data_IF_944590144491
#
_entry.id   IF_944590144491
#
_cell.length_a   1.000
_cell.length_b   1.000
_cell.length_c   1.000
_cell.angle_alpha   90.00
_cell.angle_beta   90.00
_cell.angle_gamma   90.00
#
_symmetry.space_group_name_H-M   'P 1'
#
loop_
_entity.id
_entity.type
_entity.pdbx_description
1 polymer ?
#
# COMPACT_ATOMS: atom_id res chain seq x y z
N UNK A 1 17.64 -5.53 -4.98
CA UNK A 1 17.64 -4.14 -4.68
C UNK A 1 17.14 -3.42 -3.92
N UNK A 2 17.19 -2.39 -3.88
CA UNK A 2 15.91 -1.96 -2.96
C UNK A 2 15.96 -0.44 -2.91
N UNK A 3 14.64 0.40 -2.87
CA UNK A 3 13.73 1.85 -3.30
C UNK A 3 13.13 2.14 -2.41
N UNK A 4 12.54 3.35 -1.99
CA UNK A 4 11.41 3.67 -1.28
C UNK A 4 10.50 3.99 -1.95
N UNK A 5 9.00 3.82 -1.66
CA UNK A 5 8.40 5.28 -2.57
C UNK A 5 6.91 5.29 -1.15
N UNK A 6 5.95 6.57 -1.93
CA UNK A 6 5.00 6.43 -0.81
C UNK A 6 3.70 5.57 -0.61
N UNK A 7 3.22 5.26 0.45
CA UNK A 7 2.29 4.16 0.31
C UNK A 7 1.26 4.20 -0.04
N UNK A 8 0.87 5.74 -0.33
CA UNK A 8 -0.51 6.14 -1.08
C UNK A 8 -0.54 6.51 -2.13
N UNK A 9 0.57 6.24 -2.88
CA UNK A 9 0.61 6.22 -4.93
C UNK A 9 0.50 5.18 -4.92
N UNK A 10 -0.78 4.56 -5.49
CA UNK A 10 -1.61 3.62 -5.89
C UNK A 10 -0.66 3.12 -7.16
N UNK A 11 -0.46 3.98 -8.09
CA UNK A 11 0.75 3.65 -9.53
C UNK A 11 1.65 3.12 -9.26
N UNK A 12 2.49 3.79 -8.09
CA UNK A 12 3.61 3.24 -8.16
C UNK A 12 3.62 1.88 -7.53
N UNK A 13 2.96 1.57 -6.20
CA UNK A 13 2.21 0.43 -5.89
C UNK A 13 2.40 -0.51 -6.62
N UNK A 14 1.18 -0.40 -7.95
CA UNK A 14 1.01 -1.45 -8.78
C UNK A 14 2.47 -1.39 -10.17
N UNK A 15 3.04 -0.65 -9.78
CA UNK A 15 4.15 -0.63 -10.87
C UNK A 15 5.16 -1.79 -10.17
N UNK A 16 5.40 -1.36 -9.07
CA UNK A 16 6.88 -1.93 -8.04
C UNK A 16 6.34 -2.95 -7.83
N UNK A 17 5.32 -3.59 -7.47
CA UNK A 17 4.63 -4.68 -6.90
C UNK A 17 4.06 -5.64 -7.99
N UNK A 18 3.29 -5.27 -8.28
CA UNK A 18 2.42 -5.80 -9.26
C UNK A 18 2.96 -6.30 -10.37
N UNK A 19 3.46 -5.38 -11.11
CA UNK A 19 4.45 -5.14 -12.77
C UNK A 19 5.56 -5.65 -12.35
N UNK A 20 6.68 -5.49 -11.32
CA UNK A 20 7.95 -5.68 -11.69
C UNK A 20 8.34 -7.24 -10.24
N UNK A 21 7.14 -7.35 -9.59
CA UNK A 21 7.64 -8.64 -8.35
C UNK A 21 7.72 -7.79 -6.94
N UNK A 22 7.99 -6.99 -7.09
CA UNK A 22 9.16 -6.14 -5.49
C UNK A 22 8.05 -6.46 -4.45
N UNK A 23 8.78 -6.94 -3.18
CA UNK A 23 7.77 -6.58 -2.17
C UNK A 23 8.05 -6.12 -1.03
N UNK A 24 7.52 -5.53 0.08
CA UNK A 24 7.60 -4.59 0.72
C UNK A 24 7.68 -5.15 2.45
N UNK A 25 8.35 -5.50 3.40
CA UNK A 25 8.52 -5.41 4.68
C UNK A 25 8.73 -4.53 5.86
N UNK A 26 9.03 -3.34 5.05
CA UNK A 26 9.61 -2.24 6.21
C UNK A 26 8.84 -1.18 5.92
N UNK A 27 8.38 -0.53 6.25
CA UNK A 27 7.55 0.89 6.82
C UNK A 27 8.68 2.08 7.34
N UNK A 28 8.81 3.40 6.75
CA UNK A 28 9.76 4.29 7.09
C UNK A 28 8.62 5.07 8.06
N UNK A 29 8.23 5.87 8.93
CA UNK A 29 7.70 6.94 9.41
C UNK A 29 8.21 8.46 8.86
N UNK A 30 7.40 9.70 8.75
CA UNK A 30 7.82 10.50 8.43
C UNK A 30 9.10 10.77 7.74
N UNK A 31 9.72 9.71 6.58
CA UNK A 31 11.39 9.49 6.44
C UNK A 31 12.47 10.78 6.28
N UNK A 32 11.40 11.53 5.40
CA UNK A 32 11.91 12.75 4.76
C UNK A 32 12.03 13.95 6.03
N UNK A 33 11.30 13.76 7.13
CA UNK A 33 11.29 14.90 7.89
C UNK A 33 9.86 16.01 7.90
N UNK A 34 10.34 17.23 8.65
CA UNK A 34 9.82 18.49 8.14
C UNK A 34 9.64 18.64 6.59
N UNK A 35 8.80 18.62 5.55
CA UNK A 35 8.85 19.41 4.34
C UNK A 35 8.53 20.44 4.17
N UNK A 36 8.97 21.64 3.79
CA UNK A 36 8.82 22.47 3.28
C UNK A 36 7.93 23.13 2.54
N UNK A 37 8.20 22.49 1.43
CA UNK A 37 7.48 22.81 0.93
C UNK A 37 5.74 22.48 0.97
N UNK A 38 4.99 24.22 0.47
CA UNK A 38 3.39 23.77 0.12
C UNK A 38 2.57 22.70 0.16
N UNK A 39 2.87 22.32 -0.84
CA UNK A 39 2.03 21.46 -1.22
C UNK A 39 2.50 19.88 -0.47
N UNK A 40 3.53 19.52 0.47
CA UNK A 40 3.19 18.64 1.40
C UNK A 40 3.45 19.12 2.86
N UNK A 41 3.14 20.38 3.19
CA UNK A 41 3.17 20.60 4.66
C UNK A 41 1.67 20.08 4.99
N UNK A 42 2.34 19.34 6.50
CA UNK A 42 1.13 18.95 7.23
C UNK A 42 1.09 17.10 6.93
N UNK A 43 1.51 16.91 6.23
CA UNK A 43 1.26 15.37 5.53
C UNK A 43 2.72 14.56 5.93
N UNK A 44 3.07 13.80 7.09
CA UNK A 44 4.32 13.15 6.99
C UNK A 44 4.82 12.16 5.66
N UNK A 45 5.66 12.35 5.55
CA UNK A 45 6.59 11.64 4.52
C UNK A 45 6.82 10.48 4.25
N UNK A 46 5.33 9.52 4.88
CA UNK A 46 6.09 8.11 4.94
C UNK A 46 6.41 7.46 3.91
N UNK A 47 7.26 6.28 4.07
CA UNK A 47 7.85 5.68 2.55
C UNK A 47 7.72 4.03 2.73
N UNK A 48 7.37 3.39 2.41
CA UNK A 48 7.34 1.64 2.10
C UNK A 48 8.65 1.52 1.51
N UNK A 49 9.55 0.54 2.06
CA UNK A 49 10.77 -0.07 1.21
C UNK A 49 10.63 -1.39 0.30
N UNK A 50 10.53 -1.21 -1.28
CA UNK A 50 10.58 -1.89 -1.61
C UNK A 50 11.87 -2.93 -1.51
N UNK A 51 11.87 -3.87 -1.85
CA UNK A 51 12.54 -5.14 -2.02
C UNK A 51 12.21 -5.97 -3.41
N UNK A 52 13.56 -5.95 -4.39
CA UNK A 52 13.17 -6.85 -5.39
C UNK A 52 14.42 -7.25 -5.57
N UNK A 53 14.00 -8.77 -5.78
CA UNK A 53 14.33 -9.90 -5.57
C UNK A 53 14.58 -11.18 -7.53
N UNK A 54 15.51 -10.01 -8.32
CA UNK A 54 15.21 -10.12 -9.81
C UNK A 54 15.21 -11.98 -10.13
N UNK A 55 15.91 -12.81 -8.99
CA UNK A 55 16.28 -14.33 -9.14
C UNK A 55 15.46 -14.80 -8.57
N UNK A 56 14.37 -14.35 -7.77
CA UNK A 56 13.06 -15.02 -7.19
C UNK A 56 12.43 -15.55 -8.08
N UNK A 57 11.13 -16.78 -7.82
CA UNK A 57 10.32 -17.57 -8.52
C UNK A 57 9.66 -16.93 -8.84
N UNK A 58 9.09 -15.67 -8.40
CA UNK A 58 7.97 -14.72 -8.32
C UNK A 58 8.51 -14.18 -9.64
N UNK A 59 9.74 -13.52 -9.33
CA UNK A 59 10.01 -12.41 -10.45
C UNK A 59 10.30 -13.01 -11.84
N UNK A 60 10.58 -14.33 -11.76
CA UNK A 60 10.90 -15.43 -13.14
C UNK A 60 9.55 -16.09 -13.48
N UNK A 61 8.72 -15.81 -13.14
CA UNK A 61 6.79 -16.20 -13.26
C UNK A 61 6.42 -14.89 -13.99
N UNK A 62 6.57 -13.62 -13.42
CA UNK A 62 6.31 -12.82 -14.03
C UNK A 62 7.33 -12.26 -15.59
N UNK A 63 8.20 -12.58 -15.75
CA UNK A 63 9.02 -12.05 -17.08
C UNK A 63 8.18 -13.53 -17.74
N UNK A 64 8.11 -14.47 -17.28
CA UNK A 64 7.47 -15.90 -18.17
C UNK A 64 6.31 -15.20 -18.67
N UNK A 65 5.30 -14.31 -18.31
CA UNK A 65 4.08 -14.22 -18.70
C UNK A 65 2.90 -14.28 -17.90
N UNK A 66 3.44 -15.35 -16.69
CA UNK A 66 2.53 -16.19 -16.04
C UNK A 66 2.09 -14.66 -14.93
N UNK A 67 1.29 -14.21 -15.07
CA UNK A 67 0.54 -12.70 -14.37
C UNK A 67 -0.83 -13.34 -13.92
N UNK A 68 -0.95 -13.56 -12.35
CA UNK A 68 -2.29 -13.47 -11.95
C UNK A 68 -3.09 -12.31 -12.00
N UNK A 69 -4.62 -12.55 -12.80
CA UNK A 69 -4.75 -10.87 -13.19
C UNK A 69 -5.61 -10.41 -11.49
N UNK A 70 -5.73 -11.02 -10.62
CA UNK A 70 -6.50 -11.19 -9.35
C UNK A 70 -6.12 -11.93 -8.17
N UNK A 71 -5.16 -11.18 -7.69
CA UNK A 71 -4.65 -12.44 -6.13
C UNK A 71 -5.44 -12.45 -5.42
N UNK A 72 -5.67 -13.70 -4.56
CA UNK A 72 -6.67 -14.42 -3.84
C UNK A 72 -6.58 -13.19 -2.83
N UNK A 73 -7.79 -13.01 -2.03
CA UNK A 73 -8.18 -12.37 -0.78
C UNK A 73 -8.43 -12.68 0.26
N UNK A 74 -8.14 -13.35 1.49
CA UNK A 74 -9.33 -13.63 2.54
C UNK A 74 -10.49 -12.63 3.46
N UNK A 75 -9.86 -11.55 3.63
CA UNK A 75 -9.92 -11.04 4.18
C UNK A 75 -10.07 -9.45 4.14
N UNK A 76 -10.92 -8.47 4.12
CA UNK A 76 -10.48 -6.66 3.89
C UNK A 76 -10.10 -6.09 5.88
N UNK A 77 -8.57 -5.67 5.56
CA UNK A 77 -8.14 -5.11 7.19
C UNK A 77 -8.03 -3.64 7.20
N UNK A 78 -8.73 -2.93 6.07
CA UNK A 78 -8.60 -1.62 6.01
C UNK A 78 -9.83 -1.23 4.96
N UNK A 79 -11.26 -1.08 5.13
CA UNK A 79 -12.53 -1.07 4.06
C UNK A 79 -12.11 0.60 3.78
N UNK A 80 -12.85 1.03 2.63
CA UNK A 80 -12.99 2.84 2.23
C UNK A 80 -14.52 2.32 2.11
N UNK A 81 -14.73 3.48 2.05
CA UNK A 81 -16.31 4.53 1.80
C UNK A 81 -16.38 5.51 0.90
N UNK A 82 -17.50 5.64 0.37
CA UNK A 82 -17.66 6.94 -0.70
C UNK A 82 -18.41 7.89 0.43
N UNK A 83 -17.80 9.36 0.44
CA UNK A 83 -18.23 10.13 1.18
C UNK A 83 -18.52 11.45 -0.23
N UNK A 84 -20.11 11.66 0.33
CA UNK A 84 -19.72 13.19 -0.64
C UNK A 84 -18.08 14.11 -0.75
N UNK A 85 -17.37 13.73 0.53
CA UNK A 85 -16.01 14.62 0.36
C UNK A 85 -14.65 13.91 0.24
N UNK A 86 -15.23 12.52 -0.48
CA UNK A 86 -14.36 11.80 -1.70
C UNK A 86 -14.53 10.36 -0.73
N UNK A 87 -13.61 9.47 -0.99
CA UNK A 87 -13.40 8.05 -0.49
C UNK A 87 -12.58 8.18 0.70
N UNK A 88 -12.92 7.75 2.00
CA UNK A 88 -13.06 8.07 3.16
C UNK A 88 -12.42 6.16 3.89
N UNK A 89 -11.46 6.05 4.80
CA UNK A 89 -11.14 4.86 5.65
C UNK A 89 -12.60 4.43 6.71
N UNK A 90 -13.28 3.81 6.26
CA UNK A 90 -14.41 3.32 6.84
C UNK A 90 -13.97 2.17 7.92
N UNK A 91 -13.46 1.47 8.37
CA UNK A 91 -12.59 0.52 9.28
C UNK A 91 -11.64 -0.23 9.05
N UNK A 92 -11.15 -0.10 10.35
CA UNK A 92 -9.95 -1.29 10.56
C UNK A 92 -9.74 -2.61 11.43
N UNK A 93 -9.40 -3.42 10.88
CA UNK A 93 -9.27 -4.62 11.80
C UNK A 93 -7.70 -5.27 12.01
N UNK A 94 -7.93 -4.48 13.32
CA UNK A 94 -6.54 -5.43 13.68
C UNK A 94 -6.03 -7.15 13.88
N UNK A 95 -7.31 -7.46 13.95
CA UNK A 95 -7.53 -9.11 14.93
C UNK A 95 -7.39 -9.94 13.96
N UNK A 96 -7.06 -9.64 12.56
CA UNK A 96 -7.30 -10.63 10.96
C UNK A 96 -5.91 -11.30 11.53
N UNK A 97 -6.13 -12.82 11.40
CA UNK A 97 -5.16 -13.79 11.10
C UNK A 97 -4.74 -14.89 10.39
N UNK A 98 -5.91 -14.41 8.69
CA UNK A 98 -5.78 -14.74 7.42
C UNK A 98 -4.86 -14.75 6.73
N UNK A 99 -3.88 -15.54 6.33
CA UNK A 99 -2.84 -15.90 5.60
C UNK A 99 -2.99 -14.37 4.36
N UNK A 100 -4.02 -14.05 4.12
CA UNK A 100 -3.71 -13.10 2.16
C UNK A 100 -5.29 -11.77 2.91
N UNK A 101 -4.26 -10.18 3.61
CA UNK A 101 -5.46 -9.67 3.99
C UNK A 101 -5.22 -8.74 2.76
N UNK A 102 -6.47 -7.74 3.11
CA UNK A 102 -6.61 -6.38 1.50
C UNK A 102 -6.63 -5.03 2.72
N UNK A 103 -5.76 -4.21 2.05
CA UNK A 103 -5.76 -2.46 2.68
C UNK A 103 -5.93 -2.07 1.63
N UNK A 104 -7.37 -1.25 1.35
CA UNK A 104 -7.85 -0.40 0.57
C UNK A 104 -7.00 1.23 0.91
N UNK A 105 -6.57 1.43 -0.49
CA UNK A 105 -6.38 3.06 -0.38
C UNK A 105 -6.90 3.63 -1.61
N UNK A 106 -6.79 4.99 -1.50
CA UNK A 106 -7.52 5.88 -2.37
C UNK A 106 -6.67 5.74 -3.97
N UNK A 107 -7.44 5.43 -4.99
CA UNK A 107 -6.88 5.42 -6.59
C UNK A 107 -5.82 6.65 -6.61
N UNK A 108 -5.90 8.14 -6.50
CA UNK A 108 -5.10 9.45 -6.59
C UNK A 108 -5.34 10.42 -5.57
N UNK A 109 -4.11 9.50 -4.67
CA UNK A 109 -4.21 10.38 -3.32
C UNK A 109 -3.64 11.59 -3.33
N UNK A 110 -2.84 12.06 -4.62
CA UNK A 110 -2.98 13.35 -5.32
C UNK A 110 -3.48 14.24 -5.16
N UNK A 111 -5.15 13.86 -5.58
CA UNK A 111 -6.17 14.64 -5.92
C UNK A 111 -6.54 15.61 -4.19
N UNK A 112 -6.77 14.04 -3.47
CA UNK A 112 -7.08 13.89 -2.18
C UNK A 112 -6.04 15.09 -1.49
N UNK A 113 -5.18 14.85 -2.05
CA UNK A 113 -3.64 15.89 -1.18
C UNK A 113 -3.95 17.33 -1.08
N UNK A 114 -4.80 17.39 -2.53
CA UNK A 114 -5.03 18.83 -3.21
C UNK A 114 -5.84 19.05 -2.63
N UNK A 115 -7.38 18.90 -2.51
CA UNK A 115 -8.07 19.53 -2.39
C UNK A 115 -9.01 19.05 -1.11
N UNK A 116 -8.67 17.88 -0.35
CA UNK A 116 -9.08 17.58 0.91
C UNK A 116 -7.88 17.27 1.68
N UNK A 117 -7.26 18.21 2.54
CA UNK A 117 -5.77 18.00 2.89
C UNK A 117 -6.17 17.05 4.09
N UNK A 118 -7.39 17.45 4.80
CA UNK A 118 -7.22 16.75 6.09
C UNK A 118 -7.59 15.19 6.29
N UNK A 119 -8.69 14.76 5.02
CA UNK A 119 -8.62 13.48 4.63
C UNK A 119 -7.41 13.13 3.48
N UNK A 120 -6.65 13.42 3.43
CA UNK A 120 -5.16 12.76 3.26
C UNK A 120 -4.69 12.63 4.42
N UNK A 121 -4.89 13.32 5.41
CA UNK A 121 -3.92 13.14 6.50
C UNK A 121 -4.58 11.94 6.83
N UNK A 122 -5.47 11.94 7.07
CA UNK A 122 -6.50 10.56 7.17
C UNK A 122 -6.50 9.77 7.16
N UNK A 123 -6.12 9.22 5.13
CA UNK A 123 -5.71 8.00 4.59
C UNK A 123 -4.28 7.86 5.34
N UNK A 124 -3.27 8.85 5.71
CA UNK A 124 -1.39 8.50 5.64
C UNK A 124 -1.92 8.02 7.51
N UNK A 125 -2.16 8.02 8.19
CA UNK A 125 -2.38 8.01 9.56
C UNK A 125 -3.30 6.67 9.72
N UNK A 126 -4.03 5.94 8.86
CA UNK A 126 -4.93 4.90 9.08
C UNK A 126 -3.65 3.45 8.14
N UNK A 127 -3.26 4.09 7.01
CA UNK A 127 -2.36 3.55 6.63
C UNK A 127 -1.56 2.86 7.04
N UNK A 128 -0.66 3.88 7.82
CA UNK A 128 0.46 4.07 9.02
C UNK A 128 0.15 3.13 9.75
N UNK A 129 -1.05 3.14 10.19
CA UNK A 129 -1.22 2.35 11.65
C UNK A 129 -1.31 0.55 11.23
N UNK A 130 -2.46 0.61 9.70
CA UNK A 130 -2.75 -1.02 9.50
C UNK A 130 -1.35 -1.61 9.02
N UNK A 131 -0.56 -0.36 8.25
CA UNK A 131 0.83 -1.73 7.87
C UNK A 131 1.83 -1.51 8.93
N UNK A 132 2.08 -0.71 9.76
CA UNK A 132 3.03 -1.38 10.71
C UNK A 132 2.50 -1.87 11.73
N UNK A 133 1.43 -2.31 11.96
CA UNK A 133 0.79 -3.19 12.28
C UNK A 133 0.79 -4.96 11.77
N UNK A 134 0.44 -4.94 11.06
CA UNK A 134 0.77 -6.28 10.19
C UNK A 134 1.85 -6.62 9.53
N UNK A 135 3.02 -5.65 8.97
CA UNK A 135 4.34 -5.70 9.19
C UNK A 135 4.77 -6.31 9.62
N UNK A 136 4.81 -6.15 11.46
CA UNK A 136 5.27 -6.52 12.50
C UNK A 136 4.68 -7.74 12.86
N UNK A 137 3.93 -8.26 12.35
CA UNK A 137 3.49 -9.28 12.71
C UNK A 137 3.78 -10.49 11.69
N UNK A 138 4.86 -10.20 10.69
CA UNK A 138 5.18 -11.12 9.77
C UNK A 138 4.29 -11.22 8.40
N UNK A 139 3.82 -9.91 8.48
CA UNK A 139 3.05 -9.87 6.96
C UNK A 139 4.26 -9.29 5.79
N UNK A 140 3.94 -9.46 4.91
CA UNK A 140 4.27 -8.78 3.56
C UNK A 140 3.41 -8.14 2.87
N UNK A 141 3.63 -7.17 1.96
CA UNK A 141 3.12 -6.65 0.69
C UNK A 141 3.50 -7.36 -0.57
N UNK A 142 2.60 -8.15 -1.06
CA UNK A 142 3.22 -8.92 -2.08
C UNK A 142 2.43 -8.27 -3.24
N UNK A 143 1.19 -7.72 -3.76
CA UNK A 143 0.52 -7.47 -4.71
C UNK A 143 -0.29 -6.34 -4.33
N UNK A 144 -0.78 -6.13 -5.51
CA UNK A 144 -1.86 -5.03 -5.12
C UNK A 144 -2.92 -4.66 -6.37
N UNK A 145 -4.41 -4.81 -6.00
CA UNK A 145 -5.43 -4.71 -6.76
C UNK A 145 -5.05 -4.04 -7.49
N UNK A 146 -5.33 -4.14 -8.83
CA UNK A 146 -5.05 -3.02 -9.65
C UNK A 146 -6.31 -1.62 -9.48
N UNK A 147 -5.35 -0.25 -9.67
CA UNK A 147 -6.50 0.70 -9.56
C UNK A 147 -7.56 0.66 -10.39
N UNK A 148 -8.90 0.53 -10.46
CA UNK A 148 -9.76 0.88 -11.07
C UNK A 148 -10.60 1.76 -10.24
N UNK A 149 -11.12 2.46 -11.09
CA UNK A 149 -12.23 3.67 -10.79
C UNK A 149 -12.82 4.03 -9.34
N UNK A 150 -11.74 4.63 -8.77
CA UNK A 150 -11.85 5.23 -7.36
C UNK A 150 -11.01 4.67 -6.54
N UNK A 151 -10.34 3.47 -6.51
CA UNK A 151 -9.77 2.24 -5.30
C UNK A 151 -8.79 1.48 -5.74
N UNK A 152 -7.62 1.31 -4.93
CA UNK A 152 -6.72 0.47 -5.14
C UNK A 152 -6.38 -0.23 -3.80
N UNK A 153 -5.66 -1.12 -3.99
CA UNK A 153 -5.40 -2.09 -2.57
C UNK A 153 -4.17 -2.85 -2.80
N UNK A 154 -3.54 -2.68 -1.13
CA UNK A 154 -2.71 -3.74 -1.41
C UNK A 154 -3.10 -4.73 -0.46
N UNK A 155 -2.61 -6.08 -1.14
CA UNK A 155 -2.42 -7.79 -0.65
C UNK A 155 -1.06 -7.57 0.01
N UNK A 156 -1.73 -8.40 1.67
CA UNK A 156 -0.71 -8.35 2.54
C UNK A 156 -0.40 -10.23 2.95
N UNK A 157 0.68 -10.68 2.82
CA UNK A 157 0.80 -12.03 2.68
C UNK A 157 1.39 -12.29 3.87
N UNK A 158 0.97 -13.29 5.05
CA UNK A 158 1.59 -13.80 5.54
C UNK A 158 2.93 -14.66 5.65
N UNK A 159 3.78 -14.77 5.91
CA UNK A 159 5.00 -15.70 6.06
C UNK A 159 6.43 -15.08 5.65
N UNK A 160 7.43 -16.06 5.66
CA UNK A 160 8.46 -15.26 5.18
C UNK A 160 9.46 -15.72 4.01
N UNK A 161 8.57 -16.37 3.22
CA UNK A 161 9.20 -17.06 2.04
C UNK A 161 8.78 -16.38 1.01
N UNK A 162 9.28 -16.29 -0.11
CA UNK A 162 9.35 -14.92 -1.57
C UNK A 162 9.87 -16.40 -2.65
#
# INVERSE_FOLDING_TARGET
MTWTYDPLEASNAYLNIHRLGGVVRHYYVNHYGEMLDKINQGIPSDRLLLEWYLDSTRVQSILAGNFSPDPPVEKTVLSLQNSPGGPEPAGIDLEAEEARLLLWIPANFQILKKEIPQLALGWRLEVRKVMLHYLSRGYRVEDVLRPASGRAGYVLVKGEEL
#
